data_IF_857515933249
#
_entry.id   IF_857515933249
#
_cell.length_a   1.000
_cell.length_b   1.000
_cell.length_c   1.000
_cell.angle_alpha   90.00
_cell.angle_beta   90.00
_cell.angle_gamma   90.00
#
_symmetry.space_group_name_H-M   'P 1'
#
loop_
_entity.id
_entity.type
_entity.pdbx_description
1 polymer ?
#
# COMPACT_ATOMS: atom_id res chain seq x y z
N UNK A 1 -17.21 -5.00 -0.41
CA UNK A 1 -17.97 -4.78 -1.65
C UNK A 1 -19.87 -5.04 -1.10
N UNK A 2 -20.06 -6.58 -0.88
CA UNK A 2 -21.46 -6.52 -0.39
C UNK A 2 -21.59 -5.46 1.01
N UNK A 3 -21.04 -5.65 2.26
CA UNK A 3 -21.16 -5.09 2.67
C UNK A 3 -21.49 -3.02 3.10
N UNK A 4 -20.42 -2.58 2.01
CA UNK A 4 -20.74 -1.44 1.74
C UNK A 4 -22.03 -1.00 0.45
N UNK A 5 -22.44 -1.89 -0.07
CA UNK A 5 -23.27 -2.12 -0.86
C UNK A 5 -24.70 -1.54 0.32
N UNK A 6 -24.74 -3.16 1.17
CA UNK A 6 -25.78 -3.35 2.27
C UNK A 6 -25.93 -2.00 3.13
N UNK A 7 -25.00 -0.90 3.22
CA UNK A 7 -24.63 0.05 4.71
C UNK A 7 -25.33 1.16 3.67
N UNK A 8 -24.46 1.47 2.13
CA UNK A 8 -24.49 2.86 1.74
C UNK A 8 -26.22 2.95 1.01
N UNK A 9 -26.69 1.82 0.77
CA UNK A 9 -28.13 1.52 0.14
C UNK A 9 -28.11 2.04 -1.56
N UNK A 10 -29.10 2.53 -1.78
CA UNK A 10 -29.31 3.34 -2.62
C UNK A 10 -28.03 5.04 -3.42
N UNK A 11 -27.25 5.12 -1.99
CA UNK A 11 -26.22 6.16 -2.38
C UNK A 11 -24.97 5.06 -2.84
N UNK A 12 -25.10 4.13 -2.69
CA UNK A 12 -24.07 3.33 -3.14
C UNK A 12 -22.95 3.52 -4.57
N UNK A 13 -23.71 3.47 -5.44
CA UNK A 13 -23.62 3.74 -6.61
C UNK A 13 -22.73 5.19 -6.64
N UNK A 14 -23.45 6.44 -6.33
CA UNK A 14 -22.77 7.51 -6.47
C UNK A 14 -21.64 7.80 -5.52
N UNK A 15 -21.62 6.98 -4.52
CA UNK A 15 -20.32 7.12 -3.40
C UNK A 15 -19.29 6.14 -4.16
N UNK A 16 -19.67 4.95 -4.94
CA UNK A 16 -18.67 4.06 -5.50
C UNK A 16 -17.51 4.79 -6.53
N UNK A 17 -18.75 5.40 -7.31
CA UNK A 17 -18.27 5.72 -8.76
C UNK A 17 -17.46 7.84 -8.43
N UNK A 18 -17.12 8.23 -7.11
CA UNK A 18 -16.81 8.89 -6.62
C UNK A 18 -15.94 9.14 -5.79
N UNK A 19 -15.90 7.45 -5.48
CA UNK A 19 -14.77 7.37 -4.39
C UNK A 19 -13.08 7.54 -4.79
N UNK A 20 -12.06 7.93 -4.16
CA UNK A 20 -11.07 8.28 -4.41
C UNK A 20 -9.73 6.85 -4.58
N UNK A 21 -8.74 7.41 -5.09
CA UNK A 21 -8.06 6.21 -5.39
C UNK A 21 -7.11 6.32 -4.36
N UNK A 22 -6.94 4.88 -3.62
CA UNK A 22 -6.18 4.42 -2.71
C UNK A 22 -4.91 3.67 -2.73
N UNK A 23 -3.70 4.31 -2.23
CA UNK A 23 -2.69 3.51 -2.34
C UNK A 23 -2.41 2.74 -1.15
N UNK A 24 -1.50 1.65 -1.05
CA UNK A 24 -1.16 1.09 0.00
C UNK A 24 -0.20 0.61 0.01
N UNK A 25 0.18 -0.07 1.36
CA UNK A 25 1.52 -1.27 1.71
C UNK A 25 0.64 -1.77 2.55
N UNK A 26 1.02 -3.25 1.96
CA UNK A 26 0.33 -4.33 3.09
C UNK A 26 1.77 -4.47 3.32
N UNK A 27 2.29 -5.08 4.54
CA UNK A 27 3.69 -5.28 5.16
C UNK A 27 3.69 -6.99 5.93
N UNK A 28 4.58 -7.68 5.41
CA UNK A 28 5.35 -9.18 5.82
C UNK A 28 4.01 -9.59 6.75
N UNK A 29 3.05 -10.26 6.63
CA UNK A 29 2.35 -11.38 8.09
C UNK A 29 1.02 -11.06 7.27
N UNK A 30 0.59 -9.65 6.54
CA UNK A 30 -1.00 -9.94 6.14
C UNK A 30 -1.27 -10.84 4.75
N UNK A 31 -1.04 -10.79 4.27
CA UNK A 31 -1.01 -12.22 2.74
C UNK A 31 -0.15 -12.94 2.25
N UNK A 32 0.75 -13.57 3.44
CA UNK A 32 1.70 -13.88 3.52
C UNK A 32 3.32 -13.72 4.01
N UNK A 33 4.12 -13.93 3.78
CA UNK A 33 5.76 -13.50 3.94
C UNK A 33 6.00 -12.60 3.52
N UNK A 34 5.48 -11.91 1.87
CA UNK A 34 5.83 -10.98 1.50
C UNK A 34 5.20 -9.90 1.50
N UNK A 35 5.64 -8.74 1.17
CA UNK A 35 4.66 -7.25 1.25
C UNK A 35 4.07 -7.11 0.11
N UNK A 36 3.39 -6.33 0.13
CA UNK A 36 2.40 -5.95 -1.17
C UNK A 36 2.84 -3.95 -1.74
N UNK A 37 2.68 -3.55 -2.43
CA UNK A 37 2.30 -1.95 -2.44
C UNK A 37 1.20 -2.24 -4.04
N UNK A 38 0.77 -0.87 -3.94
CA UNK A 38 -0.40 -0.61 -4.78
C UNK A 38 -1.40 0.14 -5.10
N UNK A 39 -2.29 0.29 -5.72
CA UNK A 39 -3.76 0.99 -5.87
C UNK A 39 -4.28 0.16 -6.43
N UNK A 40 -5.51 0.94 -5.10
CA UNK A 40 -7.01 0.42 -5.51
C UNK A 40 -8.03 1.79 -5.79
N UNK A 41 -9.01 1.54 -7.17
CA UNK A 41 -9.51 2.49 -7.35
C UNK A 41 -10.66 1.58 -7.64
N UNK A 42 -11.97 2.69 -7.77
CA UNK A 42 -13.57 2.21 -8.20
C UNK A 42 -13.33 1.88 -9.77
N UNK A 43 -13.65 0.83 -10.41
CA UNK A 43 -13.82 0.49 -11.59
C UNK A 43 -15.24 -0.12 -11.99
N UNK A 44 -15.44 -0.61 -13.37
CA UNK A 44 -16.43 -1.19 -14.00
C UNK A 44 -15.79 -1.91 -14.48
N UNK A 45 -16.83 -2.96 -14.88
CA UNK A 45 -16.54 -4.16 -16.00
C UNK A 45 -17.63 -3.79 -17.35
N UNK A 46 -17.07 -4.22 -18.62
CA UNK A 46 -17.97 -4.36 -19.74
C UNK A 46 -19.23 -4.41 -19.57
N UNK A 47 -19.72 -5.40 -18.99
CA UNK A 47 -20.69 -5.75 -18.93
C UNK A 47 -21.90 -4.34 -17.55
N UNK A 48 -21.07 -4.30 -16.59
CA UNK A 48 -21.72 -2.75 -16.38
C UNK A 48 -21.45 -3.60 -14.80
N UNK A 49 -20.80 -4.79 -14.35
CA UNK A 49 -20.76 -4.83 -12.73
C UNK A 49 -19.57 -4.21 -12.34
N UNK A 50 -19.84 -3.91 -11.27
CA UNK A 50 -19.01 -2.98 -10.33
C UNK A 50 -17.49 -3.39 -9.66
N UNK A 51 -16.82 -3.37 -9.47
CA UNK A 51 -15.40 -3.95 -8.55
C UNK A 51 -14.15 -2.65 -8.96
N UNK A 52 -13.55 -2.80 -7.18
CA UNK A 52 -12.61 -2.32 -7.90
C UNK A 52 -11.11 -2.89 -8.47
N UNK A 53 -10.50 -1.99 -9.36
CA UNK A 53 -9.38 -2.30 -9.90
C UNK A 53 -8.09 -1.80 -8.66
N UNK A 54 -7.11 -3.36 -9.05
CA UNK A 54 -6.28 -3.21 -8.03
C UNK A 54 -4.84 -3.48 -8.85
N UNK A 55 -4.24 -2.55 -8.61
CA UNK A 55 -3.08 -2.82 -9.56
C UNK A 55 -1.88 -2.84 -8.32
N UNK A 56 -1.20 -4.14 -8.10
CA UNK A 56 0.10 -4.35 -6.92
C UNK A 56 1.07 -4.84 -7.87
N UNK A 57 2.08 -4.73 -6.70
CA UNK A 57 3.52 -5.49 -7.02
C UNK A 57 3.83 -5.82 -5.46
N UNK A 58 4.63 -7.10 -5.66
CA UNK A 58 4.93 -7.15 -4.13
C UNK A 58 6.27 -6.42 -4.22
N UNK A 59 6.38 -6.66 -2.42
CA UNK A 59 7.65 -5.74 -2.06
C UNK A 59 8.40 -6.99 -1.11
N UNK A 60 9.91 -6.59 -1.52
CA UNK A 60 10.75 -7.51 -0.40
C UNK A 60 10.96 -6.37 0.31
N UNK A 61 10.66 -5.96 1.66
CA UNK A 61 10.78 -5.67 3.32
C UNK A 61 10.07 -4.26 2.95
N UNK A 62 10.38 -3.76 4.32
CA UNK A 62 9.67 -2.80 4.60
C UNK A 62 10.46 -1.02 4.52
N UNK A 63 9.60 -0.29 3.87
CA UNK A 63 10.26 0.83 2.99
C UNK A 63 10.52 2.11 3.82
N UNK A 64 11.63 2.38 4.28
CA UNK A 64 11.48 3.44 5.13
C UNK A 64 12.71 4.42 5.18
N UNK A 65 14.01 3.88 4.36
CA UNK A 65 14.78 5.38 3.68
C UNK A 65 13.75 5.95 2.89
N UNK A 66 13.89 6.75 2.73
CA UNK A 66 13.70 7.97 2.14
C UNK A 66 13.49 8.32 1.01
N UNK A 67 15.29 7.68 -0.20
CA UNK A 67 14.84 7.39 -1.29
C UNK A 67 14.01 6.74 -2.17
N UNK A 68 13.85 5.49 -0.74
CA UNK A 68 13.00 4.12 -1.26
C UNK A 68 11.55 4.38 -0.85
N UNK A 69 11.03 5.39 0.08
CA UNK A 69 10.02 5.93 -0.43
C UNK A 69 9.31 6.82 -1.30
N UNK A 70 10.25 7.68 -1.88
CA UNK A 70 10.26 8.14 -3.11
C UNK A 70 10.43 7.66 -4.68
N UNK A 71 10.93 6.18 -4.63
CA UNK A 71 10.79 5.32 -5.50
C UNK A 71 9.36 4.75 -5.63
N UNK A 72 9.43 4.41 -3.97
CA UNK A 72 8.13 3.89 -4.19
C UNK A 72 6.63 4.98 -4.56
N UNK A 73 7.35 5.64 -4.06
CA UNK A 73 5.80 7.17 -4.58
C UNK A 73 5.59 7.16 -5.88
N UNK A 74 6.90 7.13 -6.93
CA UNK A 74 6.90 7.13 -8.27
C UNK A 74 6.54 5.96 -8.62
N UNK A 75 6.83 4.91 -8.54
CA UNK A 75 6.07 3.91 -8.86
C UNK A 75 4.24 4.13 -8.64
N UNK A 76 4.22 4.29 -7.63
CA UNK A 76 2.68 4.69 -7.13
C UNK A 76 1.71 5.20 -8.19
N UNK A 77 2.61 6.40 -8.71
CA UNK A 77 2.28 7.41 -9.51
C UNK A 77 1.62 7.17 -10.63
N UNK A 78 3.03 6.18 -11.31
CA UNK A 78 2.58 5.60 -13.02
C UNK A 78 1.60 4.28 -12.65
N UNK A 79 1.66 3.26 -11.40
CA UNK A 79 0.91 2.50 -11.56
C UNK A 79 -0.90 3.32 -11.59
N UNK A 80 -1.34 4.26 -10.61
CA UNK A 80 -2.40 5.10 -10.74
C UNK A 80 -2.53 5.59 -11.78
N UNK A 81 -1.74 6.36 -12.67
CA UNK A 81 -2.24 6.70 -14.04
C UNK A 81 -2.52 5.47 -14.98
N UNK A 82 -1.64 4.60 -15.12
CA UNK A 82 -2.02 3.28 -15.68
C UNK A 82 -3.13 2.83 -15.65
N UNK A 83 -3.67 2.46 -14.32
CA UNK A 83 -5.33 2.19 -13.57
C UNK A 83 -6.31 3.37 -14.06
N UNK A 84 -6.05 4.24 -14.04
CA UNK A 84 -6.97 5.45 -14.70
C UNK A 84 -7.46 5.41 -15.62
N UNK A 85 -6.17 5.26 -16.79
CA UNK A 85 -5.74 5.19 -18.18
C UNK A 85 -7.05 4.18 -18.51
N UNK A 86 -6.89 2.49 -17.50
CA UNK A 86 -7.87 1.74 -18.34
C UNK A 86 -9.38 1.30 -17.89
N UNK A 87 -9.39 2.77 -16.91
CA UNK A 87 -10.98 3.00 -17.38
C UNK A 87 -11.65 3.92 -18.18
N UNK A 88 -10.99 4.74 -19.39
CA UNK A 88 -11.14 5.44 -20.44
C UNK A 88 -12.25 4.40 -21.28
N UNK A 89 -12.88 5.29 -21.72
CA UNK A 89 -13.75 4.47 -22.85
C UNK A 89 -13.64 4.01 -24.33
N UNK A 90 -12.31 4.09 -24.65
CA UNK A 90 -11.37 3.84 -25.63
C UNK A 90 -10.22 2.89 -24.84
N UNK A 91 -9.89 2.54 -23.76
CA UNK A 91 -9.08 1.00 -23.29
C UNK A 91 -9.37 0.05 -23.61
N UNK A 92 -8.21 -0.89 -23.79
CA UNK A 92 -8.03 -1.79 -24.13
C UNK A 92 -7.39 -2.83 -23.33
N UNK A 93 -7.40 -3.92 -22.55
CA UNK A 93 -6.72 -5.05 -22.11
C UNK A 93 -5.17 -5.03 -22.24
N UNK A 94 -4.85 -5.07 -23.87
CA UNK A 94 -4.07 -5.13 -24.44
C UNK A 94 -3.30 -3.78 -23.84
N UNK A 95 -3.96 -2.89 -24.16
CA UNK A 95 -3.73 -1.47 -23.78
C UNK A 95 -2.85 -1.43 -22.30
N UNK A 96 -3.69 -2.04 -21.57
CA UNK A 96 -3.04 -1.73 -19.88
C UNK A 96 -2.35 -2.44 -19.69
N UNK A 97 -2.47 -3.71 -19.78
CA UNK A 97 -1.41 -5.10 -19.90
C UNK A 97 0.13 -4.32 -20.56
N UNK A 98 0.32 -3.72 -21.77
CA UNK A 98 1.49 -2.88 -21.94
C UNK A 98 1.94 -1.70 -20.93
N UNK A 99 0.79 -0.98 -20.76
CA UNK A 99 1.40 -0.06 -20.03
C UNK A 99 2.04 -0.61 -18.46
N UNK A 100 1.35 -1.38 -17.93
CA UNK A 100 1.88 -2.18 -16.37
C UNK A 100 3.18 -2.93 -17.01
N UNK A 101 3.12 -3.57 -18.45
CA UNK A 101 4.11 -4.24 -19.38
C UNK A 101 5.61 -3.15 -19.03
N UNK A 102 5.81 -2.10 -18.89
CA UNK A 102 6.47 -0.73 -19.44
C UNK A 102 6.79 -0.51 -17.76
N UNK A 103 5.92 -0.20 -16.87
CA UNK A 103 6.21 0.51 -15.42
C UNK A 103 7.35 -0.93 -14.69
N UNK A 104 6.82 -2.18 -14.79
CA UNK A 104 7.33 -3.04 -14.12
C UNK A 104 7.28 -3.09 -12.42
N UNK A 105 7.84 -3.34 -12.20
CA UNK A 105 8.11 -3.61 -10.90
C UNK A 105 8.89 -2.68 -10.20
N UNK A 106 8.42 -2.21 -8.59
CA UNK A 106 9.02 -1.43 -7.86
C UNK A 106 10.25 -1.27 -7.66
N UNK A 107 11.44 -0.60 -7.92
CA UNK A 107 12.67 -1.23 -7.88
C UNK A 107 13.33 -0.62 -6.72
N UNK A 108 12.92 -1.51 -5.34
CA UNK A 108 13.00 -1.31 -4.24
C UNK A 108 14.29 -2.46 -3.67
N UNK A 109 14.94 -2.06 -2.70
CA UNK A 109 15.94 -2.85 -1.92
C UNK A 109 14.91 -3.53 -1.03
N UNK A 110 15.55 -4.75 -0.41
CA UNK A 110 15.64 -5.79 0.47
C UNK A 110 16.10 -4.95 1.54
N UNK A 111 14.98 -5.03 2.59
CA UNK A 111 15.69 -4.62 4.14
C UNK A 111 16.11 -5.73 4.77
N UNK A 112 17.27 -4.90 5.25
CA UNK A 112 18.32 -6.34 5.56
C UNK A 112 17.95 -6.15 6.96
N UNK A 113 17.88 -7.74 7.33
CA UNK A 113 17.86 -7.71 9.03
C UNK A 113 18.83 -7.71 10.45
N UNK A 114 18.40 -6.79 10.46
CA UNK A 114 18.93 -5.84 11.44
C UNK A 114 19.00 -6.61 13.32
N UNK A 115 19.85 -7.31 13.44
CA UNK A 115 20.18 -8.00 14.80
C UNK A 115 19.98 -6.79 16.04
N UNK A 116 20.65 -5.81 15.83
CA UNK A 116 20.55 -4.55 17.43
C UNK A 116 18.95 -4.22 16.83
N UNK A 117 18.15 -4.14 16.03
CA UNK A 117 16.57 -4.04 15.85
C UNK A 117 15.76 -5.12 17.14
N UNK A 118 16.39 -6.41 17.03
CA UNK A 118 15.51 -7.57 17.12
C UNK A 118 16.23 -7.38 18.94
N UNK A 119 17.27 -7.25 18.75
CA UNK A 119 17.68 -7.02 20.44
C UNK A 119 17.05 -5.63 21.17
N UNK A 120 17.35 -4.85 20.42
CA UNK A 120 16.29 -3.43 21.09
C UNK A 120 15.24 -3.39 21.23
N UNK A 121 14.08 -4.08 20.08
CA UNK A 121 12.67 -4.78 20.90
C UNK A 121 12.69 -5.75 21.90
N UNK A 122 13.72 -6.66 22.20
CA UNK A 122 13.32 -7.47 23.54
C UNK A 122 13.83 -6.84 24.79
N UNK A 123 14.27 -5.16 24.58
CA UNK A 123 15.01 -4.21 25.81
C UNK A 123 16.39 -4.91 26.15
N UNK A 124 16.90 -5.44 24.72
CA UNK A 124 18.69 -6.09 25.65
C UNK A 124 19.11 -5.24 26.32
N UNK A 125 20.57 -5.16 27.06
CA UNK A 125 21.47 -4.27 27.58
C UNK A 125 22.71 -4.99 27.71
N UNK A 126 24.03 -4.49 27.20
CA UNK A 126 24.28 -3.50 26.07
C UNK A 126 23.39 -4.27 24.60
N UNK A 127 22.99 -2.98 23.79
CA UNK A 127 22.82 -3.29 22.54
C UNK A 127 24.21 -3.07 21.45
N UNK A 128 24.58 -4.02 21.05
CA UNK A 128 25.35 -3.58 20.08
C UNK A 128 25.33 -3.06 18.63
N UNK A 129 25.68 -2.10 17.87
CA UNK A 129 25.46 -1.38 17.03
C UNK A 129 26.53 -1.82 16.21
N UNK A 130 25.89 -1.46 14.94
CA UNK A 130 26.60 -1.45 13.33
C UNK A 130 27.08 -0.79 13.08
N UNK A 131 28.26 -0.18 12.69
CA UNK A 131 29.09 1.00 12.02
C UNK A 131 28.73 0.77 10.70
N UNK A 132 29.07 2.61 9.95
CA UNK A 132 28.94 3.08 9.02
C UNK A 132 30.47 3.50 9.06
N UNK A 133 31.15 4.16 8.03
CA UNK A 133 32.56 4.99 7.76
C UNK A 133 32.12 6.35 8.70
N UNK A 134 30.86 6.71 9.03
CA UNK A 134 30.64 8.25 9.88
C UNK A 134 29.96 7.93 10.95
N UNK A 135 29.65 6.52 11.42
CA UNK A 135 29.45 6.58 13.28
C UNK A 135 28.32 5.45 13.04
N UNK A 136 28.11 5.03 14.09
CA UNK A 136 26.93 4.06 14.23
C UNK A 136 25.71 4.39 13.29
N UNK A 137 25.77 3.21 12.34
CA UNK A 137 24.03 2.98 11.54
C UNK A 137 22.98 3.09 11.95
N UNK A 138 22.24 4.08 12.67
CA UNK A 138 21.01 4.17 13.12
C UNK A 138 19.92 4.48 12.07
N UNK A 139 20.26 4.28 10.70
CA UNK A 139 18.79 4.45 9.99
C UNK A 139 18.73 2.64 9.64
N UNK A 140 19.85 1.44 9.76
CA UNK A 140 19.43 -0.01 9.76
C UNK A 140 18.96 -0.47 10.73
N UNK A 141 19.02 0.57 12.02
CA UNK A 141 18.56 0.10 13.11
C UNK A 141 17.21 0.79 13.26
N UNK A 142 16.92 1.96 12.93
CA UNK A 142 15.19 2.35 12.64
C UNK A 142 14.55 1.30 11.84
N UNK A 143 15.33 1.02 10.67
CA UNK A 143 14.48 0.24 9.61
C UNK A 143 14.14 -0.98 9.98
N UNK A 144 15.14 -1.71 10.88
CA UNK A 144 14.74 -3.05 11.19
C UNK A 144 13.79 -3.25 12.06
N UNK A 145 13.79 -2.33 13.16
CA UNK A 145 12.82 -1.94 14.28
C UNK A 145 11.37 -1.50 14.01
N UNK A 146 11.19 -0.90 12.83
CA UNK A 146 9.90 -0.28 12.27
C UNK A 146 9.37 -1.37 11.13
N UNK A 147 10.09 -2.14 10.56
CA UNK A 147 9.57 -2.99 9.64
C UNK A 147 9.02 -4.43 10.51
N UNK A 148 9.95 -4.33 12.12
CA UNK A 148 9.32 -5.65 13.01
C UNK A 148 7.79 -5.10 13.69
N UNK A 149 7.90 -3.61 14.11
CA UNK A 149 6.61 -3.47 14.70
C UNK A 149 5.59 -3.22 13.35
N UNK A 150 6.07 -3.13 12.43
CA UNK A 150 4.42 -2.35 11.26
C UNK A 150 4.23 -4.42 10.59
N UNK A 151 5.63 -5.57 11.32
CA UNK A 151 4.65 -6.53 10.84
C UNK A 151 2.67 -7.11 10.75
N UNK A 152 2.21 -7.09 9.70
CA UNK A 152 0.91 -7.31 9.62
C UNK A 152 0.13 -6.74 9.99
N UNK A 153 0.55 -5.26 9.67
CA UNK A 153 -0.08 -4.05 9.94
C UNK A 153 -0.18 -3.66 7.84
N UNK A 154 -1.38 -3.02 7.77
CA UNK A 154 -1.53 -2.45 6.03
C UNK A 154 -1.85 -0.95 6.21
N UNK A 155 -1.33 -0.03 5.16
CA UNK A 155 -0.71 1.47 5.26
C UNK A 155 -2.03 1.80 3.98
N UNK A 156 -2.81 2.57 4.33
CA UNK A 156 -3.44 3.47 3.29
C UNK A 156 -3.35 4.41 3.14
N UNK A 157 -3.63 5.69 1.87
CA UNK A 157 -3.64 6.85 2.11
C UNK A 157 -3.82 7.31 0.48
N UNK A 158 -4.43 8.53 0.55
CA UNK A 158 -4.38 9.64 -0.93
C UNK A 158 -3.65 10.50 -1.17
N UNK A 159 -3.38 10.47 -2.22
CA UNK A 159 -2.80 11.79 -3.07
C UNK A 159 -2.58 12.77 -2.61
N UNK A 160 -3.48 13.57 -1.33
CA UNK A 160 -3.36 15.06 -0.97
C UNK A 160 -4.32 14.85 -0.04
N UNK A 161 -4.65 13.53 1.09
CA UNK A 161 -6.05 13.42 1.74
C UNK A 161 -6.07 12.80 2.75
N UNK A 162 -6.27 11.60 3.41
CA UNK A 162 -5.77 10.78 4.39
C UNK A 162 -5.35 9.64 4.48
N UNK A 163 -4.33 9.53 5.29
CA UNK A 163 -3.70 8.17 5.86
C UNK A 163 -4.45 7.00 7.08
N UNK A 164 -3.93 6.34 6.81
CA UNK A 164 -4.33 5.81 8.10
C UNK A 164 -3.36 4.06 7.76
N UNK A 165 -3.08 3.26 9.56
CA UNK A 165 -2.76 2.31 9.61
C UNK A 165 -3.52 1.33 10.10
N UNK A 166 -3.69 0.05 9.80
CA UNK A 166 -4.48 -0.80 10.27
C UNK A 166 -3.90 -2.12 10.49
N UNK A 167 -4.34 -2.95 11.63
CA UNK A 167 -3.95 -3.93 11.87
C UNK A 167 -4.61 -5.28 11.07
N UNK A 168 -4.12 -6.08 10.22
CA UNK A 168 -4.41 -6.83 9.41
C UNK A 168 -5.02 -5.66 8.23
N UNK A 169 -5.91 -6.76 7.08
CA UNK A 169 -6.57 -6.03 5.89
C UNK A 169 -7.88 -4.72 6.28
N UNK A 170 -8.45 -4.24 6.30
CA UNK A 170 -9.34 -2.96 6.72
C UNK A 170 -10.72 -4.30 6.83
N UNK A 171 -11.56 -4.12 7.96
CA UNK A 171 -12.47 -4.80 8.13
C UNK A 171 -13.79 -4.13 7.18
N UNK A 172 -14.70 -4.88 6.44
CA UNK A 172 -16.10 -4.63 5.50
C UNK A 172 -16.21 -2.71 5.85
N UNK A 173 -16.61 -2.38 7.48
CA UNK A 173 -16.90 -1.20 7.60
C UNK A 173 -16.05 -0.53 7.04
N UNK A 174 -15.17 -0.41 7.16
CA UNK A 174 -14.05 0.08 7.06
C UNK A 174 -13.52 0.41 5.72
N UNK A 175 -13.66 -0.61 4.76
CA UNK A 175 -13.58 -0.65 3.68
C UNK A 175 -15.23 0.71 2.98
N UNK A 176 -16.30 0.69 3.88
CA UNK A 176 -17.49 1.21 3.19
C UNK A 176 -16.86 2.83 3.88
N UNK A 177 -16.18 2.88 5.26
CA UNK A 177 -15.90 4.75 4.96
C UNK A 177 -14.89 4.90 4.13
N UNK A 178 -13.53 3.99 3.54
CA UNK A 178 -13.20 4.49 2.76
C UNK A 178 -13.81 4.78 1.32
N UNK A 179 -14.79 4.14 0.88
CA UNK A 179 -15.72 4.65 -0.18
C UNK A 179 -16.66 6.23 0.00
N UNK A 180 -17.16 5.72 1.43
CA UNK A 180 -18.12 7.31 1.13
C UNK A 180 -17.54 8.28 1.94
N UNK A 181 -16.38 8.01 2.80
CA UNK A 181 -14.84 8.88 2.76
C UNK A 181 -15.56 9.23 4.52
N UNK A 182 -16.36 8.82 5.26
CA UNK A 182 -17.40 9.11 6.59
C UNK A 182 -16.09 8.45 7.49
N UNK A 183 -15.11 8.88 8.00
CA UNK A 183 -14.23 8.25 9.31
C UNK A 183 -14.79 8.69 10.31
N UNK A 184 -15.41 7.97 10.93
CA UNK A 184 -15.48 8.14 12.44
C UNK A 184 -14.79 9.55 13.26
N UNK A 185 -14.48 10.28 14.04
CA UNK A 185 -13.60 11.50 14.89
C UNK A 185 -12.88 9.98 16.24
#
# INVERSE_FOLDING_TARGET
MAESQRALGPAWLDRYLTAPVWRFVLTPGVLGSQGWAGVLLPSVDRVGRYFPLTVCAPLDGVLLERATLDLLSSWLDRAEAAARACLAHDATVDGFEASLAAIGLPALFPAMPSQAANALLQRASPVELDRTASGPDLGTLADGVLAQVLRGYTLWWQAGGRAFLHQHLPAAARYTSMIDQTFGA
#
